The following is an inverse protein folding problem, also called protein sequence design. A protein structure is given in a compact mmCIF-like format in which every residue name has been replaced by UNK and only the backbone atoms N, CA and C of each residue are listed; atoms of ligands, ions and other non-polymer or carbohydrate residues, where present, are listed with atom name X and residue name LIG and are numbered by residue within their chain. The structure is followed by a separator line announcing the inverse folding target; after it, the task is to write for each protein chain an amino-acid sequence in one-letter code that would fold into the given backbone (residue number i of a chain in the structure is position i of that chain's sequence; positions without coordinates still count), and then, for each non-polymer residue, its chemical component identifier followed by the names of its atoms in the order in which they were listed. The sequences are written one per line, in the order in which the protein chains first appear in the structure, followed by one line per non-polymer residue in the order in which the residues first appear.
data_IF_642262562998
#
_entry.id   IF_642262562998
#
_cell.length_a   1.000
_cell.length_b   1.000
_cell.length_c   1.000
_cell.angle_alpha   90.00
_cell.angle_beta   90.00
_cell.angle_gamma   90.00
#
_symmetry.space_group_name_H-M   'P 1'
#
loop_
_entity.id
_entity.type
_entity.pdbx_description
1 polymer ?
#
# COMPACT_ATOMS: atom_id res chain seq x y z
N UNK A 1 12.97 38.65 -30.35
CA UNK A 1 13.39 37.52 -29.45
C UNK A 1 13.46 37.29 -28.16
N UNK A 2 13.18 38.12 -27.33
CA UNK A 2 13.01 38.04 -25.66
C UNK A 2 11.65 37.21 -25.46
N UNK A 3 10.43 37.68 -26.49
CA UNK A 3 8.93 37.11 -26.18
C UNK A 3 9.48 36.02 -26.33
N UNK A 4 9.76 35.53 -27.98
CA UNK A 4 9.42 33.79 -28.22
C UNK A 4 10.49 32.85 -27.38
N UNK A 5 11.46 33.51 -26.75
CA UNK A 5 12.15 32.50 -25.63
C UNK A 5 11.25 32.21 -25.00
N UNK A 6 10.75 33.42 -24.06
CA UNK A 6 9.40 33.82 -23.10
C UNK A 6 8.23 32.73 -23.27
N UNK A 7 7.95 32.82 -24.56
CA UNK A 7 6.95 31.33 -24.92
C UNK A 7 7.08 30.43 -24.90
N UNK A 8 8.56 29.77 -25.74
CA UNK A 8 9.24 28.56 -25.55
C UNK A 8 8.97 27.89 -24.21
N UNK A 9 9.72 29.11 -23.12
CA UNK A 9 10.22 28.26 -21.82
C UNK A 9 8.64 27.98 -21.53
N UNK A 10 7.52 28.77 -21.64
CA UNK A 10 5.50 28.30 -20.96
C UNK A 10 5.23 27.31 -21.76
N UNK A 11 5.83 27.14 -23.41
CA UNK A 11 5.08 25.83 -23.85
C UNK A 11 6.04 24.92 -23.29
N UNK A 12 7.36 24.75 -22.99
CA UNK A 12 8.02 23.52 -22.11
C UNK A 12 7.48 23.24 -20.65
N UNK A 13 7.00 24.17 -20.27
CA UNK A 13 6.33 24.01 -18.78
C UNK A 13 5.02 23.43 -18.53
N UNK A 14 4.19 23.33 -19.35
CA UNK A 14 2.55 22.60 -19.29
C UNK A 14 2.92 21.60 -19.79
N UNK A 15 4.05 20.51 -20.12
CA UNK A 15 4.27 18.97 -20.37
C UNK A 15 4.45 18.81 -19.29
N UNK A 16 5.05 18.95 -18.14
CA UNK A 16 5.45 18.96 -16.94
C UNK A 16 4.17 18.68 -16.22
N UNK A 17 3.11 18.79 -16.05
CA UNK A 17 1.98 18.78 -15.14
C UNK A 17 1.17 17.60 -15.70
N UNK A 18 1.60 16.52 -15.38
CA UNK A 18 0.99 15.43 -14.89
C UNK A 18 -0.06 15.27 -12.87
N UNK A 19 -0.98 16.05 -13.31
CA UNK A 19 -1.69 15.50 -12.60
C UNK A 19 -2.52 14.30 -12.18
N UNK A 20 -2.10 13.43 -11.24
CA UNK A 20 -1.98 12.09 -11.34
C UNK A 20 -2.63 11.54 -9.42
N UNK A 21 -4.07 11.32 -9.54
CA UNK A 21 -4.01 10.94 -7.48
C UNK A 21 -3.15 9.42 -7.90
N UNK A 22 -2.20 9.33 -7.41
CA UNK A 22 -1.47 7.63 -7.30
C UNK A 22 -1.79 7.31 -5.71
N UNK A 23 -2.74 6.27 -5.48
CA UNK A 23 -2.53 5.87 -4.13
C UNK A 23 -0.68 6.21 -3.44
N UNK A 24 -0.78 6.46 -2.43
CA UNK A 24 0.94 7.09 -1.26
C UNK A 24 1.86 5.64 -1.51
N UNK A 25 2.81 5.62 -1.58
CA UNK A 25 3.55 4.11 -1.73
C UNK A 25 3.37 3.94 -0.16
N UNK A 26 3.44 4.74 0.89
CA UNK A 26 3.41 4.20 1.85
C UNK A 26 2.64 3.36 2.60
N UNK A 27 0.98 3.34 1.73
CA UNK A 27 0.21 2.61 2.18
C UNK A 27 0.27 1.32 1.77
N UNK A 28 1.07 1.13 0.53
CA UNK A 28 1.82 -0.20 0.32
C UNK A 28 2.73 -0.82 0.80
N UNK A 29 3.99 0.01 1.19
CA UNK A 29 5.00 -0.19 2.28
C UNK A 29 4.12 -0.71 3.49
N UNK A 30 3.41 -0.11 4.37
CA UNK A 30 3.11 -0.74 5.32
C UNK A 30 1.82 -1.81 5.12
N UNK A 31 1.51 -2.08 4.00
CA UNK A 31 0.88 -3.44 3.76
C UNK A 31 1.33 -4.19 2.54
N UNK A 32 2.54 -4.82 2.66
CA UNK A 32 2.74 -5.89 1.66
C UNK A 32 1.76 -6.51 1.02
N UNK A 33 0.40 -7.34 1.66
CA UNK A 33 -0.35 -8.04 0.89
C UNK A 33 -0.78 -7.29 0.37
N UNK A 34 -1.22 -5.72 -0.25
CA UNK A 34 -1.94 -5.19 -1.03
C UNK A 34 -1.51 -5.04 -2.42
N UNK A 35 -0.07 -5.07 -2.49
CA UNK A 35 0.87 -4.69 -3.62
C UNK A 35 1.33 -6.92 -4.34
N UNK A 36 1.93 -7.15 -3.25
CA UNK A 36 1.95 -8.94 -3.85
C UNK A 36 1.36 -9.80 -2.60
N UNK A 37 0.41 -10.35 -3.72
CA UNK A 37 -0.62 -11.79 -3.39
C UNK A 37 0.62 -12.58 -2.38
N UNK A 38 1.62 -13.01 -3.22
CA UNK A 38 2.91 -13.85 -2.30
C UNK A 38 3.25 -14.02 -1.20
N UNK A 39 3.57 -12.38 -0.47
CA UNK A 39 3.74 -11.87 0.60
C UNK A 39 2.29 -12.45 2.10
N UNK A 40 1.27 -12.95 1.79
CA UNK A 40 0.34 -13.80 2.58
C UNK A 40 0.99 -15.09 3.13
N UNK A 41 2.27 -16.21 2.73
CA UNK A 41 2.75 -17.21 2.94
C UNK A 41 3.52 -16.34 3.72
N UNK A 42 4.33 -15.43 4.15
CA UNK A 42 5.08 -15.11 4.76
C UNK A 42 4.69 -14.84 6.33
N UNK A 43 3.98 -14.52 6.78
CA UNK A 43 3.60 -14.70 8.26
C UNK A 43 3.16 -15.28 8.57
N UNK A 44 3.86 -16.15 9.85
CA UNK A 44 3.00 -17.36 10.43
C UNK A 44 2.01 -17.17 10.98
N UNK A 45 0.96 -18.45 11.24
CA UNK A 45 -0.27 -18.44 11.76
C UNK A 45 -1.37 -17.38 11.02
N UNK A 46 -2.19 -16.68 11.87
CA UNK A 46 -3.27 -16.27 11.86
C UNK A 46 -2.86 -14.89 11.98
N UNK A 47 -3.06 -13.78 10.96
CA UNK A 47 -2.34 -12.30 11.20
C UNK A 47 -3.75 -11.32 10.73
N UNK A 48 -3.92 -10.45 11.61
CA UNK A 48 -5.24 -9.53 11.72
C UNK A 48 -4.99 -7.99 11.57
N UNK A 49 -4.80 -6.75 10.69
CA UNK A 49 -4.44 -6.02 10.44
C UNK A 49 -5.66 -5.14 10.40
N UNK A 50 -5.50 -3.77 11.04
CA UNK A 50 -6.58 -3.02 10.71
C UNK A 50 -6.16 -1.69 10.41
N UNK A 51 -6.52 -0.61 9.64
CA UNK A 51 -5.36 0.47 8.57
C UNK A 51 -6.25 1.84 8.54
N UNK A 52 -6.02 2.82 9.49
CA UNK A 52 -6.96 4.13 8.83
C UNK A 52 -5.89 4.87 8.47
N UNK A 53 -6.25 5.65 7.49
CA UNK A 53 -5.06 7.21 6.82
C UNK A 53 -6.16 8.08 6.72
N UNK A 54 -5.64 9.63 6.92
CA UNK A 54 -6.38 10.54 6.83
C UNK A 54 -5.39 11.76 6.40
N UNK A 55 -6.08 12.47 4.78
CA UNK A 55 -5.07 12.74 4.38
C UNK A 55 -5.56 14.35 3.84
N UNK A 56 -4.67 15.41 4.55
CA UNK A 56 -5.56 17.18 4.50
C UNK A 56 -6.31 17.30 5.56
N UNK A 57 -6.35 16.70 6.22
CA UNK A 57 -6.98 17.00 7.60
C UNK A 57 -8.28 17.93 7.50
N UNK A 58 -7.87 19.21 7.70
CA UNK A 58 -8.20 20.44 7.56
C UNK A 58 -9.04 20.48 6.40
N UNK A 59 -9.38 19.78 5.42
CA UNK A 59 -10.52 19.92 4.01
C UNK A 59 -11.92 19.07 4.11
N UNK A 60 -12.70 19.89 4.33
CA UNK A 60 -13.90 18.77 4.06
C UNK A 60 -13.73 18.03 2.59
N UNK A 61 -14.38 16.90 2.54
CA UNK A 61 -13.86 15.97 1.48
C UNK A 61 -12.67 15.22 1.36
N UNK A 62 -11.95 15.91 2.28
CA UNK A 62 -10.52 15.14 2.09
C UNK A 62 -10.09 13.86 1.98
N UNK A 63 -9.18 12.95 1.48
CA UNK A 63 -8.78 11.53 1.25
C UNK A 63 -8.89 10.67 2.50
N UNK A 64 -9.33 9.88 2.42
CA UNK A 64 -9.32 8.97 3.70
C UNK A 64 -9.30 7.15 3.13
N UNK A 65 -8.75 6.48 3.57
CA UNK A 65 -8.63 5.12 3.32
C UNK A 65 -8.79 4.31 4.72
N UNK A 66 -9.34 2.91 4.40
CA UNK A 66 -9.58 2.31 5.69
C UNK A 66 -9.51 0.75 5.17
N UNK A 67 -8.55 0.25 5.62
CA UNK A 67 -8.39 -1.42 5.58
C UNK A 67 -8.67 -2.22 6.46
N UNK A 68 -8.82 -3.58 6.86
CA UNK A 68 -8.88 -4.69 7.03
C UNK A 68 -8.16 -6.06 6.21
N UNK A 69 -7.19 -6.49 6.73
CA UNK A 69 -6.58 -7.22 6.25
C UNK A 69 -6.25 -8.73 7.11
N UNK A 70 -6.85 -9.82 6.37
CA UNK A 70 -6.67 -11.17 7.29
C UNK A 70 -5.96 -12.22 6.70
N UNK A 71 -5.02 -12.74 7.16
CA UNK A 71 -3.89 -13.75 6.27
C UNK A 71 -3.95 -14.59 7.06
N UNK A 72 -3.93 -15.83 6.77
CA UNK A 72 -3.26 -17.16 7.71
C UNK A 72 -2.72 -18.11 6.75
N UNK A 73 -1.54 -18.83 7.43
CA UNK A 73 -0.28 -19.20 6.95
C UNK A 73 -0.96 -21.01 7.54
N UNK A 74 -1.05 -22.01 6.44
CA UNK A 74 -1.66 -23.69 6.88
C UNK A 74 -0.17 -23.90 6.74
N UNK A 75 0.57 -24.41 8.34
CA UNK A 75 1.82 -24.26 8.58
C UNK A 75 2.15 -26.04 7.74
N UNK A 76 1.27 -26.69 7.64
CA UNK A 76 1.05 -27.92 7.23
C UNK A 76 1.35 -28.46 5.80
N UNK A 77 1.33 -27.07 5.07
CA UNK A 77 0.30 -27.82 3.70
C UNK A 77 1.04 -26.63 2.49
N UNK A 78 1.93 -25.99 2.90
CA UNK A 78 2.62 -24.90 1.81
C UNK A 78 1.49 -23.83 1.31
N UNK A 79 0.66 -23.85 1.68
CA UNK A 79 -0.49 -22.90 1.19
C UNK A 79 -0.52 -21.55 2.11
N UNK A 80 -0.61 -20.37 1.80
CA UNK A 80 -1.78 -19.56 2.77
C UNK A 80 -2.66 -18.86 1.94
N UNK A 81 -3.21 -18.41 2.85
CA UNK A 81 -4.73 -17.09 1.94
C UNK A 81 -4.87 -16.39 3.09
N UNK A 82 -5.60 -15.25 2.26
CA UNK A 82 -5.86 -13.96 2.59
C UNK A 82 -6.74 -13.28 2.16
N UNK A 83 -7.42 -12.29 2.94
CA UNK A 83 -8.53 -11.32 2.51
C UNK A 83 -8.20 -10.01 2.99
N UNK A 84 -8.78 -9.10 2.00
CA UNK A 84 -8.45 -7.79 2.66
C UNK A 84 -9.85 -7.33 1.34
N UNK A 85 -9.91 -5.43 2.76
CA UNK A 85 -10.70 -5.55 2.00
C UNK A 85 -10.52 -3.42 2.60
N UNK A 86 -10.22 -3.03 1.23
CA UNK A 86 -10.05 -1.43 1.48
C UNK A 86 -11.10 -0.58 0.90
N UNK A 87 -11.28 -0.02 1.46
CA UNK A 87 -12.23 1.41 1.03
C UNK A 87 -11.40 2.54 1.03
N UNK A 88 -11.03 3.28 0.32
CA UNK A 88 -10.69 4.67 -0.42
C UNK A 88 -11.82 5.76 -0.42
N UNK A 89 -11.87 6.68 0.19
CA UNK A 89 -13.04 8.06 -0.29
C UNK A 89 -11.88 9.42 -0.39
N UNK A 90 -12.70 10.17 -1.32
CA UNK A 90 -12.12 11.21 -2.01
C UNK A 90 -13.55 12.20 -2.58
N UNK A 91 -13.43 12.91 -1.87
CA UNK A 91 -14.31 13.88 -2.05
C UNK A 91 -15.72 12.95 -2.54
N UNK A 92 -16.32 12.82 -3.33
CA UNK A 92 -17.71 11.85 -3.94
C UNK A 92 -17.42 10.81 -4.61
N UNK A 93 -15.70 10.28 -4.14
CA UNK A 93 -15.39 9.24 -5.04
C UNK A 93 -15.16 8.56 -3.86
N UNK A 94 -15.96 6.74 -4.15
CA UNK A 94 -15.65 5.85 -3.58
C UNK A 94 -14.94 4.58 -3.94
N UNK A 95 -14.05 3.94 -3.82
CA UNK A 95 -13.42 3.43 -3.91
C UNK A 95 -13.46 1.85 -3.17
N UNK A 96 -14.82 0.97 -3.42
CA UNK A 96 -14.29 -0.71 -2.46
C UNK A 96 -13.51 -1.48 -2.93
N UNK A 97 -12.45 -2.00 -2.63
CA UNK A 97 -11.56 -2.87 -3.33
C UNK A 97 -11.91 -4.60 -1.95
N UNK A 98 -12.12 -5.55 -2.54
CA UNK A 98 -12.25 -6.56 -1.58
C UNK A 98 -11.37 -7.49 -2.88
N UNK A 99 -10.78 -8.45 -2.14
CA UNK A 99 -9.42 -9.33 -2.63
C UNK A 99 -9.15 -10.27 -1.47
N UNK A 100 -9.13 -11.22 -2.74
CA UNK A 100 -8.41 -12.76 -1.86
C UNK A 100 -7.08 -12.91 -2.56
N UNK A 101 -6.10 -13.07 -1.77
CA UNK A 101 -4.79 -13.21 -1.95
C UNK A 101 -4.75 -15.18 -1.54
N UNK A 102 -4.05 -15.60 -2.52
CA UNK A 102 -3.64 -17.07 -2.74
C UNK A 102 -1.61 -16.96 -2.30
N UNK A 103 -1.26 -18.02 -2.16
CA UNK A 103 0.51 -18.21 -2.19
C UNK A 103 0.68 -19.57 -1.84
N UNK A 104 1.77 -19.99 -2.74
CA UNK A 104 1.86 -21.32 -2.46
C UNK A 104 3.89 -21.25 -2.22
N UNK A 105 3.89 -21.91 -1.04
CA UNK A 105 5.11 -21.58 -0.39
C UNK A 105 6.18 -22.67 -0.57
N UNK A 106 7.58 -22.35 -0.81
CA UNK A 106 8.54 -23.68 -1.21
C UNK A 106 9.67 -23.05 -0.25
N UNK A 107 10.32 -24.46 0.05
CA UNK A 107 11.64 -24.04 0.34
C UNK A 107 12.34 -25.10 -0.31
N UNK A 108 13.89 -24.23 -0.56
CA UNK A 108 14.70 -24.36 -1.60
C UNK A 108 15.66 -25.32 -0.72
N UNK A 109 16.13 -24.30 0.60
CA UNK A 109 17.36 -24.92 1.51
C UNK A 109 16.87 -24.53 3.00
N UNK A 110 17.52 -24.56 4.11
CA UNK A 110 17.22 -24.41 4.86
C UNK A 110 17.36 -22.63 5.26
N UNK A 111 18.21 -22.03 4.77
CA UNK A 111 17.49 -20.67 4.73
C UNK A 111 16.86 -19.59 3.67
N UNK A 112 16.89 -20.51 2.74
CA UNK A 112 16.09 -19.63 1.54
C UNK A 112 14.56 -20.36 1.08
N UNK A 113 13.63 -19.49 1.02
CA UNK A 113 12.25 -19.75 0.95
C UNK A 113 11.41 -19.18 -0.34
N UNK A 114 10.56 -19.60 -0.93
CA UNK A 114 10.24 -18.36 -2.16
C UNK A 114 8.70 -18.50 -2.26
N UNK A 115 7.75 -18.13 -2.63
CA UNK A 115 6.40 -18.30 -2.71
C UNK A 115 5.79 -17.79 -3.96
N UNK A 116 4.90 -18.19 -4.86
CA UNK A 116 4.36 -17.86 -5.70
C UNK A 116 2.56 -17.13 -5.19
N UNK A 117 2.02 -16.42 -5.21
CA UNK A 117 1.22 -15.75 -5.23
C UNK A 117 0.11 -15.00 -6.24
N UNK A 118 -1.51 -15.62 -5.71
CA UNK A 118 -2.47 -15.17 -7.20
C UNK A 118 -3.33 -14.39 -6.35
N UNK A 119 -3.77 -13.42 -6.94
CA UNK A 119 -4.81 -12.38 -6.26
C UNK A 119 -5.93 -12.62 -6.91
N UNK A 120 -7.24 -12.74 -5.90
CA UNK A 120 -8.78 -12.40 -7.03
C UNK A 120 -9.21 -11.44 -6.45
N UNK A 121 -9.78 -10.62 -6.76
CA UNK A 121 -10.98 -9.63 -6.38
C UNK A 121 -11.98 -8.65 -7.24
N UNK A 122 -12.53 -7.79 -6.44
CA UNK A 122 -13.42 -6.95 -6.79
C UNK A 122 -12.85 -5.68 -6.39
N UNK A 123 -13.39 -4.42 -7.29
CA UNK A 123 -13.29 -3.17 -7.54
C UNK A 123 -14.54 -2.24 -7.70
N UNK A 124 -14.95 -2.18 -6.81
CA UNK A 124 -16.23 -1.19 -7.06
C UNK A 124 -16.21 0.36 -6.81
N UNK A 125 -16.18 1.22 -7.80
CA UNK A 125 -16.03 2.47 -7.80
C UNK A 125 -16.98 2.84 -8.07
N UNK A 126 -17.70 3.98 -7.06
CA UNK A 126 -18.66 4.99 -6.91
C UNK A 126 -18.60 6.38 -7.18
N UNK A 127 -19.71 7.14 -7.63
CA UNK A 127 -19.66 8.58 -7.75
C UNK A 127 -20.62 9.10 -7.19
N UNK A 128 -20.90 9.67 -6.15
CA UNK A 128 -22.23 10.57 -5.52
C UNK A 128 -22.45 12.24 -6.16
N UNK A 129 -22.30 12.33 -7.45
CA UNK A 129 -22.52 13.73 -8.33
C UNK A 129 -23.94 14.09 -7.69
N UNK A 130 -24.93 13.75 -7.09
CA UNK A 130 -25.75 14.45 -6.68
C UNK A 130 -25.71 14.70 -5.41
N UNK A 131 -24.95 15.00 -4.38
CA UNK A 131 -25.04 15.30 -2.99
C UNK A 131 -23.96 16.36 -3.59
N UNK A 132 -23.58 16.99 -4.70
CA UNK A 132 -22.56 18.17 -5.14
C UNK A 132 -23.80 19.30 -4.97
N UNK A 133 -23.25 20.84 -4.66
CA UNK A 133 -24.19 21.64 -4.33
C UNK A 133 -23.84 22.35 -5.75
N UNK A 134 -24.50 22.59 -6.92
CA UNK A 134 -23.81 23.14 -7.81
C UNK A 134 -24.59 24.20 -8.54
N UNK A 135 -23.86 25.04 -9.19
CA UNK A 135 -24.97 25.83 -9.42
C UNK A 135 -25.56 25.65 -10.91
N UNK A 136 -25.01 25.29 -11.69
CA UNK A 136 -25.59 24.73 -12.86
C UNK A 136 -25.15 23.33 -13.36
N UNK A 137 -26.35 22.52 -13.14
CA UNK A 137 -26.75 21.15 -14.05
C UNK A 137 -26.97 20.97 -15.32
N UNK A 138 -26.52 22.19 -16.07
CA UNK A 138 -26.85 21.32 -17.20
C UNK A 138 -25.54 20.52 -18.07
N UNK A 139 -24.45 20.25 -17.29
CA UNK A 139 -23.65 19.24 -17.80
C UNK A 139 -24.23 17.91 -17.68
N UNK A 140 -23.92 17.14 -18.73
CA UNK A 140 -24.83 15.41 -18.14
C UNK A 140 -24.28 14.89 -17.38
N UNK A 141 -22.52 15.07 -17.19
CA UNK A 141 -22.38 14.13 -16.04
C UNK A 141 -22.57 14.65 -14.93
N UNK A 142 -22.86 15.28 -14.57
CA UNK A 142 -24.00 15.31 -12.81
C UNK A 142 -25.02 15.35 -13.10
N UNK A 143 -25.67 14.25 -13.85
CA UNK A 143 -27.06 14.10 -13.47
C UNK A 143 -27.31 12.35 -13.15
N UNK A 144 -26.48 11.63 -13.12
CA UNK A 144 -26.36 10.25 -12.73
C UNK A 144 -24.97 10.01 -12.03
N UNK A 145 -25.22 9.08 -10.86
CA UNK A 145 -24.11 8.69 -10.31
C UNK A 145 -23.72 7.76 -10.84
N UNK A 146 -22.13 7.60 -10.96
CA UNK A 146 -21.74 6.20 -11.41
C UNK A 146 -21.40 5.26 -10.37
N UNK A 147 -21.43 4.02 -10.74
CA UNK A 147 -21.48 2.74 -10.14
C UNK A 147 -20.85 1.51 -11.07
N UNK A 148 -19.28 1.41 -10.93
CA UNK A 148 -19.18 0.31 -11.58
C UNK A 148 -18.36 -0.77 -10.45
N UNK A 149 -18.36 -2.14 -10.91
CA UNK A 149 -17.71 -3.37 -10.36
C UNK A 149 -17.01 -3.81 -11.57
N UNK A 150 -15.41 -3.68 -11.18
CA UNK A 150 -14.30 -4.13 -11.88
C UNK A 150 -13.56 -5.63 -11.56
N UNK A 151 -13.42 -6.44 -12.22
CA UNK A 151 -12.88 -7.97 -11.27
C UNK A 151 -11.10 -7.45 -11.73
N UNK A 152 -10.72 -7.66 -10.42
CA UNK A 152 -9.44 -7.65 -10.00
C UNK A 152 -8.14 -9.22 -10.75
N UNK A 153 -7.32 -9.22 -11.03
CA UNK A 153 -6.37 -10.68 -11.13
C UNK A 153 -4.90 -9.85 -11.01
N UNK A 154 -4.02 -10.84 -9.73
CA UNK A 154 -2.94 -9.98 -9.63
C UNK A 154 -1.97 -11.34 -9.13
N UNK A 155 -0.96 -10.93 -9.69
CA UNK A 155 0.00 -12.12 -9.69
C UNK A 155 1.29 -11.79 -8.95
N UNK A 156 1.95 -12.44 -8.16
CA UNK A 156 3.04 -12.44 -6.88
C UNK A 156 3.86 -13.18 -7.21
N UNK A 157 5.23 -12.41 -6.80
CA UNK A 157 6.29 -14.05 -6.50
C UNK A 157 7.08 -13.55 -5.79
N UNK A 158 7.60 -13.71 -3.93
CA UNK A 158 8.20 -13.77 -3.22
C UNK A 158 9.36 -14.67 -2.56
N UNK A 159 10.88 -13.89 -2.32
CA UNK A 159 11.43 -15.23 -2.16
C UNK A 159 11.95 -14.27 -0.87
N UNK A 160 12.73 -15.16 0.19
CA UNK A 160 13.40 -13.98 1.20
C UNK A 160 14.43 -15.44 1.56
N UNK A 161 15.19 -15.09 2.46
CA UNK A 161 16.41 -15.52 3.02
C UNK A 161 16.41 -15.41 4.66
N UNK A 162 17.46 -15.68 5.24
CA UNK A 162 17.62 -15.08 6.52
C UNK A 162 17.43 -13.61 7.21
N UNK A 163 17.87 -12.96 6.34
CA UNK A 163 17.82 -11.53 6.39
C UNK A 163 17.59 -10.34 5.38
N UNK A 164 17.05 -11.17 4.35
CA UNK A 164 17.27 -10.38 2.94
C UNK A 164 15.71 -10.68 2.41
N UNK A 165 15.22 -10.23 1.84
CA UNK A 165 13.66 -10.01 0.56
C UNK A 165 14.19 -9.60 -0.43
N UNK A 166 13.32 -10.35 -1.16
CA UNK A 166 12.98 -9.65 -2.57
C UNK A 166 11.74 -9.94 -3.38
N UNK A 167 10.34 -9.11 -4.28
CA UNK A 167 9.38 -9.46 -4.25
C UNK A 167 9.52 -8.59 -5.52
N UNK A 168 8.31 -9.12 -6.77
CA UNK A 168 7.92 -8.94 -7.93
C UNK A 168 6.24 -8.93 -7.67
N UNK A 169 5.44 -8.16 -7.71
CA UNK A 169 4.26 -8.31 -7.98
C UNK A 169 3.99 -7.30 -9.22
N UNK A 170 2.10 -7.87 -9.90
CA UNK A 170 1.19 -6.41 -10.40
C UNK A 170 0.04 -7.30 -9.82
N UNK A 171 -0.19 -6.19 -8.91
CA UNK A 171 -1.97 -6.76 -7.89
C UNK A 171 -2.99 -6.74 -9.04
N UNK A 172 -2.89 -5.51 -10.39
CA UNK A 172 -3.73 -6.14 -11.14
C UNK A 172 -2.99 -6.17 -12.56
N UNK A 173 -3.22 -7.47 -13.45
CA UNK A 173 -3.13 -7.46 -14.62
C UNK A 173 -4.26 -7.47 -15.53
N UNK A 174 -5.39 -6.82 -15.19
CA UNK A 174 -6.38 -6.74 -15.91
C UNK A 174 -6.50 -5.19 -16.41
N UNK A 175 -6.23 -4.56 -17.58
CA UNK A 175 -6.47 -3.34 -17.68
C UNK A 175 -8.22 -3.02 -18.08
N UNK A 176 -8.88 -2.49 -17.22
CA UNK A 176 -10.46 -1.76 -17.39
C UNK A 176 -10.38 -0.30 -17.39
N UNK A 177 -11.33 0.12 -18.10
CA UNK A 177 -11.57 1.65 -18.75
C UNK A 177 -13.19 1.73 -18.31
N UNK A 178 -13.15 2.82 -17.74
CA UNK A 178 -14.76 2.96 -17.14
C UNK A 178 -15.09 4.66 -18.04
N UNK A 179 -15.88 4.49 -18.89
CA UNK A 179 -16.33 4.99 -20.20
C UNK A 179 -17.37 5.76 -19.46
N UNK A 180 -18.20 7.09 -19.64
CA UNK A 180 -19.42 7.66 -19.72
C UNK A 180 -19.85 7.09 -21.26
N UNK A 181 -21.58 7.34 -20.94
CA UNK A 181 -22.35 7.04 -22.59
C UNK A 181 -21.37 7.59 -23.67
N UNK A 182 -20.76 8.95 -22.98
CA UNK A 182 -20.26 9.34 -24.43
C UNK A 182 -18.89 9.10 -24.77
N UNK A 183 -18.43 8.23 -24.07
CA UNK A 183 -16.96 7.18 -24.76
C UNK A 183 -16.09 8.02 -24.02
N UNK A 184 -16.11 9.52 -22.83
CA UNK A 184 -15.41 9.86 -22.49
C UNK A 184 -14.52 9.40 -21.31
N UNK A 185 -13.46 9.03 -21.26
CA UNK A 185 -12.97 7.75 -20.20
C UNK A 185 -12.38 9.13 -18.76
N UNK A 186 -13.07 8.24 -17.96
CA UNK A 186 -13.30 8.74 -16.20
C UNK A 186 -12.03 8.41 -15.87
N UNK A 187 -11.87 7.17 -15.84
CA UNK A 187 -11.32 6.22 -14.59
C UNK A 187 -10.43 4.81 -15.72
N UNK A 188 -9.45 5.04 -16.17
CA UNK A 188 -8.46 3.89 -16.68
C UNK A 188 -7.65 3.13 -15.52
N UNK A 189 -7.67 1.99 -15.10
CA UNK A 189 -7.15 1.14 -14.36
C UNK A 189 -5.98 0.63 -14.89
N UNK A 190 -4.77 0.88 -14.84
CA UNK A 190 -3.65 0.78 -15.65
C UNK A 190 -2.69 -0.41 -14.68
N UNK A 191 -1.96 -1.43 -15.82
CA UNK A 191 -1.03 -2.38 -15.56
C UNK A 191 -0.40 -1.39 -13.94
N UNK A 192 0.16 -2.04 -12.82
CA UNK A 192 1.04 -1.78 -11.91
C UNK A 192 2.14 -2.54 -11.90
N UNK A 193 3.69 -2.57 -11.59
CA UNK A 193 4.40 -3.56 -11.36
C UNK A 193 4.89 -2.86 -10.35
N UNK A 194 5.64 -3.83 -9.07
CA UNK A 194 6.02 -3.75 -7.94
C UNK A 194 7.21 -4.65 -7.70
N UNK A 195 8.62 -4.09 -7.32
CA UNK A 195 9.38 -4.24 -6.94
C UNK A 195 9.86 -3.95 -5.70
N UNK A 196 10.06 -4.96 -4.58
CA UNK A 196 10.68 -4.66 -3.44
C UNK A 196 11.48 -5.34 -2.96
N UNK A 197 12.71 -5.10 -1.86
CA UNK A 197 13.88 -5.42 -1.64
C UNK A 197 13.93 -5.08 -0.18
N UNK A 198 14.50 -6.08 0.46
CA UNK A 198 14.67 -5.59 2.02
C UNK A 198 16.09 -6.10 2.35
N UNK A 199 16.64 -5.91 3.50
CA UNK A 199 17.28 -6.41 4.46
C UNK A 199 17.26 -5.93 5.93
N UNK A 200 17.63 -7.16 6.83
CA UNK A 200 17.51 -6.66 8.45
C UNK A 200 18.29 -7.13 8.97
N UNK A 201 18.84 -6.50 9.94
CA UNK A 201 19.86 -6.87 10.34
C UNK A 201 19.79 -6.70 12.26
N UNK A 202 20.48 -7.21 12.79
CA UNK A 202 20.70 -7.26 14.96
C UNK A 202 21.78 -6.22 15.05
N UNK A 203 21.82 -5.97 16.08
CA UNK A 203 22.87 -4.86 16.84
C UNK A 203 22.41 -4.65 18.37
N UNK A 204 22.54 -5.59 19.06
CA UNK A 204 22.04 -5.61 20.24
C UNK A 204 20.85 -6.29 20.58
N UNK A 205 19.81 -5.46 21.27
CA UNK A 205 18.99 -5.17 21.51
C UNK A 205 17.73 -4.41 20.66
N UNK A 206 18.56 -4.03 19.01
CA UNK A 206 17.98 -3.60 18.07
C UNK A 206 17.54 -4.17 16.58
N UNK A 207 16.55 -4.25 16.38
CA UNK A 207 16.33 -5.12 15.09
C UNK A 207 16.31 -4.03 14.02
N UNK A 208 16.85 -4.06 12.91
CA UNK A 208 16.85 -2.63 11.57
C UNK A 208 16.57 -3.47 10.84
N UNK A 209 15.24 -2.96 9.77
CA UNK A 209 14.63 -3.38 8.82
C UNK A 209 14.48 -2.33 7.93
N UNK A 210 15.35 -2.52 6.58
CA UNK A 210 15.74 -1.71 5.52
C UNK A 210 14.83 -2.44 4.42
N UNK A 211 14.36 -1.22 3.61
CA UNK A 211 13.21 -1.91 2.66
C UNK A 211 13.43 -0.66 1.47
N UNK A 212 13.28 -1.15 0.30
CA UNK A 212 13.04 -0.28 -0.62
C UNK A 212 11.69 -0.79 -1.77
N UNK A 213 11.05 -0.09 -1.98
CA UNK A 213 10.02 -0.40 -2.57
C UNK A 213 9.71 0.73 -3.92
N UNK A 214 9.58 -0.28 -5.65
CA UNK A 214 9.33 0.87 -6.64
C UNK A 214 8.16 0.66 -7.13
N UNK A 215 7.80 1.49 -7.64
CA UNK A 215 6.23 0.90 -8.25
C UNK A 215 6.36 1.59 -9.77
N UNK A 216 5.94 0.69 -10.83
CA UNK A 216 6.09 1.17 -12.28
C UNK A 216 4.86 1.34 -12.89
N UNK A 217 4.37 2.22 -13.76
CA UNK A 217 3.03 1.90 -13.97
C UNK A 217 2.87 3.23 -15.64
N UNK A 218 2.80 2.35 -16.41
CA UNK A 218 3.19 2.68 -17.84
C UNK A 218 3.00 4.40 -18.22
N UNK A 219 3.65 5.09 -18.38
CA UNK A 219 3.43 6.30 -18.75
C UNK A 219 3.45 7.02 -17.62
N UNK A 220 4.09 6.85 -16.44
CA UNK A 220 4.82 7.65 -15.47
C UNK A 220 5.67 7.05 -14.86
N UNK A 221 6.47 8.41 -14.39
CA UNK A 221 7.53 8.39 -14.08
C UNK A 221 8.10 7.15 -12.66
N UNK A 222 9.06 6.26 -12.52
CA UNK A 222 9.03 5.56 -11.67
C UNK A 222 9.09 6.40 -10.00
N UNK A 223 7.96 5.51 -9.59
CA UNK A 223 7.49 5.57 -7.95
C UNK A 223 8.66 5.29 -7.18
N UNK A 224 9.11 5.46 -5.93
CA UNK A 224 9.78 4.51 -4.86
C UNK A 224 10.23 5.27 -3.91
N UNK A 225 10.11 4.14 -2.84
CA UNK A 225 10.35 4.58 -1.35
C UNK A 225 11.32 3.65 -0.73
N UNK A 226 12.02 4.52 0.02
CA UNK A 226 12.81 4.08 1.04
C UNK A 226 12.58 4.04 2.24
N UNK A 227 12.46 3.03 2.62
CA UNK A 227 12.63 3.17 4.62
C UNK A 227 13.39 2.47 5.24
N UNK A 228 13.40 2.44 6.84
CA UNK A 228 13.86 2.29 7.48
C UNK A 228 13.53 1.86 9.16
N UNK A 229 12.89 0.52 9.59
CA UNK A 229 12.33 0.55 10.80
C UNK A 229 13.03 0.08 11.46
N UNK A 230 13.15 0.58 12.63
CA UNK A 230 14.57 0.17 14.29
C UNK A 230 12.85 -0.44 15.20
N UNK A 231 13.30 -1.78 15.62
CA UNK A 231 12.70 -2.16 16.63
C UNK A 231 13.02 -2.80 18.13
N UNK A 232 13.22 -1.71 18.97
CA UNK A 232 13.77 -2.12 20.21
C UNK A 232 13.26 -3.03 21.29
N UNK A 233 13.75 -4.25 21.53
CA UNK A 233 13.23 -5.53 22.35
C UNK A 233 11.95 -5.61 21.99
N UNK A 234 11.74 -5.56 20.90
CA UNK A 234 9.81 -5.96 20.64
C UNK A 234 9.21 -5.45 21.70
N UNK A 235 9.26 -3.70 22.15
CA UNK A 235 8.73 -3.32 22.73
C UNK A 235 8.36 -1.76 21.98
N UNK A 236 8.79 -1.35 21.60
CA UNK A 236 8.89 -0.22 20.49
C UNK A 236 9.45 -0.29 19.17
N UNK A 237 8.77 0.25 18.12
CA UNK A 237 9.29 0.12 16.83
C UNK A 237 9.58 2.31 16.68
N UNK A 238 10.18 2.37 15.57
CA UNK A 238 10.31 3.54 15.05
C UNK A 238 10.68 3.72 13.67
N UNK A 239 9.91 3.98 12.93
CA UNK A 239 10.32 4.17 11.35
C UNK A 239 10.08 4.98 10.88
N UNK A 240 11.00 5.36 9.87
CA UNK A 240 11.32 6.55 8.92
C UNK A 240 11.65 6.11 7.43
N UNK A 241 10.64 6.75 6.55
CA UNK A 241 10.49 6.76 4.98
C UNK A 241 10.63 7.99 4.56
N UNK A 242 11.20 7.38 3.02
CA UNK A 242 11.32 8.68 2.36
C UNK A 242 11.11 8.01 0.91
N UNK A 243 10.39 9.19 0.38
CA UNK A 243 9.80 8.97 -1.13
C UNK A 243 10.09 10.61 -2.19
N UNK A 244 11.20 10.65 -3.05
CA UNK A 244 11.69 11.35 -3.75
C UNK A 244 10.58 12.12 -4.00
N UNK A 245 10.59 13.78 -3.48
CA UNK A 245 9.66 14.84 -4.50
C UNK A 245 8.32 14.50 -4.15
N UNK A 246 7.48 13.23 -3.24
CA UNK A 246 6.73 13.25 -3.08
C UNK A 246 6.52 13.36 -1.36
N UNK A 247 7.19 12.82 -0.50
CA UNK A 247 6.76 12.90 1.26
C UNK A 247 8.06 12.67 1.71
N UNK A 248 7.93 12.94 3.05
CA UNK A 248 8.88 12.29 3.87
C UNK A 248 8.16 11.99 5.14
N UNK A 249 8.38 10.98 6.03
CA UNK A 249 7.44 10.37 7.31
C UNK A 249 8.34 9.53 8.28
N UNK A 250 7.10 9.19 9.10
CA UNK A 250 7.47 8.26 9.96
C UNK A 250 6.23 7.88 10.81
N UNK A 251 6.75 6.51 11.38
CA UNK A 251 5.63 6.07 12.26
C UNK A 251 6.41 5.13 13.51
N UNK A 252 5.75 5.49 14.84
CA UNK A 252 6.15 4.93 16.11
C UNK A 252 5.26 3.74 16.40
N UNK A 253 5.65 2.46 16.76
CA UNK A 253 4.48 1.53 17.00
C UNK A 253 4.94 1.18 18.57
N UNK A 254 3.88 0.40 19.23
CA UNK A 254 4.10 -0.21 20.40
C UNK A 254 3.51 -1.42 20.23
N UNK A 255 4.16 -2.43 21.05
CA UNK A 255 3.78 -4.11 20.97
C UNK A 255 3.52 -4.14 22.61
N UNK A 256 2.26 -4.54 22.80
CA UNK A 256 1.60 -4.82 23.71
C UNK A 256 1.24 -6.42 23.83
N UNK A 257 1.53 -7.13 25.49
CA UNK A 257 1.14 -7.75 25.57
C UNK A 257 0.12 -8.81 24.89
N UNK A 258 -0.06 -10.25 24.20
CA UNK A 258 -1.07 -11.05 23.62
C UNK A 258 -1.03 -10.56 22.07
N UNK A 259 0.19 -10.38 21.66
CA UNK A 259 0.78 -10.22 20.37
C UNK A 259 -0.51 -8.77 19.55
N UNK A 260 -0.39 -7.90 20.30
CA UNK A 260 -1.21 -6.73 19.71
C UNK A 260 -0.08 -5.32 19.52
N UNK A 261 -0.13 -5.23 18.47
CA UNK A 261 0.53 -3.87 18.14
C UNK A 261 -0.61 -2.87 17.60
N UNK A 262 0.26 -1.57 18.25
CA UNK A 262 -0.66 -0.51 17.93
C UNK A 262 0.70 0.94 17.28
N UNK A 263 0.46 1.16 16.18
CA UNK A 263 1.46 2.51 15.30
C UNK A 263 0.22 3.69 15.18
N UNK A 264 1.10 4.84 15.13
CA UNK A 264 0.77 6.05 14.67
C UNK A 264 2.19 6.67 13.62
N UNK A 265 1.60 7.02 12.50
CA UNK A 265 2.64 7.62 11.65
C UNK A 265 1.97 8.83 10.89
N UNK A 266 2.87 9.59 10.79
CA UNK A 266 2.95 10.79 10.05
C UNK A 266 3.37 11.38 8.73
N UNK A 267 3.29 11.79 7.74
CA UNK A 267 3.56 12.28 6.72
C UNK A 267 3.74 13.65 6.22
N UNK A 268 4.32 13.70 5.77
CA UNK A 268 4.66 15.69 5.23
C UNK A 268 5.34 15.61 3.68
N UNK A 269 4.43 16.22 2.88
CA UNK A 269 4.91 16.73 1.88
C UNK A 269 5.96 17.38 1.21
N UNK A 270 6.75 16.85 0.60
CA UNK A 270 8.05 17.31 0.10
C UNK A 270 7.99 18.74 -1.32
N UNK A 271 6.36 18.61 -1.62
CA UNK A 271 6.17 18.83 -2.83
C UNK A 271 6.16 20.42 -1.89
N UNK A 272 6.79 21.64 -3.10
CA UNK A 272 6.94 22.93 -2.46
C UNK A 272 5.11 23.71 -2.91
N UNK A 273 4.98 24.24 -1.62
CA UNK A 273 3.66 25.20 -1.82
C UNK A 273 2.30 24.60 -1.47
N UNK A 274 2.54 23.41 -1.23
CA UNK A 274 1.51 22.32 -0.72
C UNK A 274 1.85 22.05 0.63
N UNK A 275 3.53 21.68 0.92
CA UNK A 275 3.62 21.26 2.36
C UNK A 275 2.97 21.46 3.75
N UNK A 276 2.27 22.70 3.99
CA UNK A 276 2.12 23.11 4.81
C UNK A 276 0.37 22.73 5.57
N UNK A 277 -0.36 22.35 4.34
CA UNK A 277 -1.66 21.31 5.09
C UNK A 277 -1.73 20.11 4.12
N UNK A 278 -0.37 19.56 3.52
CA UNK A 278 -0.26 17.96 2.71
C UNK A 278 0.04 17.01 4.46
N UNK A 279 -0.53 17.14 5.13
CA UNK A 279 -0.19 16.20 6.39
C UNK A 279 -0.93 14.83 6.44
N UNK A 280 -0.33 14.04 6.45
CA UNK A 280 -1.38 12.61 6.49
C UNK A 280 -1.08 11.70 7.61
N UNK A 281 -1.82 11.50 8.39
CA UNK A 281 -2.31 10.81 9.58
C UNK A 281 -2.25 8.97 8.85
N UNK A 282 -1.90 8.62 9.87
CA UNK A 282 -1.95 6.85 9.68
C UNK A 282 -2.06 6.15 11.17
N UNK A 283 -3.15 5.47 11.19
CA UNK A 283 -3.20 4.83 12.48
C UNK A 283 -3.55 3.11 11.55
N UNK A 284 -2.57 2.46 12.66
CA UNK A 284 -3.08 0.67 12.24
C UNK A 284 -3.05 -0.06 13.81
N UNK A 285 -3.90 -1.19 13.76
CA UNK A 285 -3.72 -1.80 14.98
C UNK A 285 -3.31 -3.43 14.15
N UNK A 286 -2.64 -4.42 14.86
CA UNK A 286 -2.17 -5.49 14.36
C UNK A 286 -1.95 -6.66 15.30
N UNK A 287 -3.11 -8.00 14.93
CA UNK A 287 -2.92 -8.95 16.09
C UNK A 287 -2.02 -10.00 15.27
N UNK A 288 -1.23 -10.99 16.04
CA UNK A 288 -1.17 -12.24 15.35
C UNK A 288 -1.35 -13.43 16.33
N UNK A 289 -2.05 -14.46 15.71
CA UNK A 289 -2.21 -15.51 16.76
C UNK A 289 -1.24 -16.52 15.99
N UNK A 290 -0.44 -17.42 16.81
CA UNK A 290 0.58 -18.20 16.57
C UNK A 290 -0.35 -19.93 16.71
N UNK A 291 -0.03 -20.88 16.11
CA UNK A 291 0.23 -22.19 16.37
C UNK A 291 1.18 -22.50 17.38
N UNK A 292 0.51 -22.54 18.59
CA UNK A 292 1.60 -23.47 19.58
C UNK A 292 1.67 -22.41 20.87
N UNK A 293 2.27 -23.36 21.91
CA UNK A 293 3.04 -22.78 22.91
C UNK A 293 4.20 -21.80 22.94
N UNK A 294 4.20 -20.42 22.62
CA UNK A 294 5.21 -19.84 22.80
C UNK A 294 5.14 -18.49 23.34
N UNK A 295 5.77 -18.55 24.30
CA UNK A 295 5.86 -17.20 25.12
C UNK A 295 6.49 -15.79 24.01
N UNK A 296 5.85 -14.81 24.20
CA UNK A 296 6.49 -13.28 23.46
C UNK A 296 7.57 -13.33 23.88
N UNK A 297 8.46 -13.58 25.02
CA UNK A 297 9.68 -13.56 25.63
C UNK A 297 10.36 -14.59 23.97
N UNK A 298 10.04 -15.25 24.02
CA UNK A 298 10.85 -16.68 23.26
C UNK A 298 10.75 -16.10 21.63
N UNK A 299 9.87 -15.52 21.06
CA UNK A 299 9.51 -15.08 20.04
C UNK A 299 9.99 -13.38 19.46
N UNK A 300 10.70 -13.41 19.04
CA UNK A 300 11.09 -11.94 18.77
C UNK A 300 11.03 -11.34 17.23
N UNK A 301 9.42 -11.42 17.28
CA UNK A 301 8.70 -12.01 15.83
C UNK A 301 7.34 -11.35 15.50
N UNK A 302 7.39 -10.05 15.98
CA UNK A 302 6.11 -9.60 15.08
C UNK A 302 6.33 -8.66 14.13
N UNK A 303 7.75 -8.35 13.97
CA UNK A 303 8.07 -8.07 12.09
C UNK A 303 9.31 -8.82 11.79
N UNK A 304 9.76 -10.28 12.00
CA UNK A 304 10.76 -10.77 11.52
C UNK A 304 9.93 -11.21 10.08
N UNK A 305 10.44 -11.18 9.16
CA UNK A 305 10.34 -11.75 7.67
C UNK A 305 11.27 -12.86 8.69
N UNK A 306 10.84 -14.19 8.81
CA UNK A 306 11.64 -15.31 7.90
C UNK A 306 13.18 -15.63 9.54
N UNK A 307 12.46 -16.31 10.90
CA UNK A 307 13.78 -17.47 11.16
C UNK A 307 12.87 -18.81 10.55
N UNK A 308 13.20 -19.12 9.71
CA UNK A 308 12.65 -20.79 9.71
C UNK A 308 13.93 -21.29 10.70
N UNK A 309 13.40 -21.98 11.80
CA UNK A 309 13.79 -23.64 12.38
C UNK A 309 13.88 -24.60 11.52
#
# INVERSE_FOLDING_TARGET
MRILKFSILLFYSTFLAKAQSNLKLTDYYNNPSSYNPAYVGVTEGLFIKGYYTSQWTDFEGSPSSQMIDLQNNFDNRNIAAGISILNDTFGILENLNVDTNFSLNFKSSQDISFSLGLKAGINSFSTDYQSLNILDRSELIFNENISKIIPVIGVGFYTHGKNWFLGISSPNIIENKISTESDEVLFKNTNQYFSTFGYNFYLDNFLFKNQFLAQIIEGIPISYIFSTKVIFKNYVSLSLHYQPQYLTGGEIGVYLPGNLKISYGMDISNTVGISKYDNNHRFSISFQIFKGKSNWSDRQEFDKPYIVR
#
